data_IF_933665317109
#
_entry.id   IF_933665317109
#
_cell.length_a   1.000
_cell.length_b   1.000
_cell.length_c   1.000
_cell.angle_alpha   90.00
_cell.angle_beta   90.00
_cell.angle_gamma   90.00
#
_symmetry.space_group_name_H-M   'P 1'
#
loop_
_entity.id
_entity.type
_entity.pdbx_description
1 polymer ?
#
# COMPACT_ATOMS: atom_id res chain seq x y z
N UNK A 1 3.34 -9.67 3.47
CA UNK A 1 4.40 -8.36 2.94
C UNK A 1 2.96 -7.37 2.92
N UNK A 2 3.67 -5.75 3.51
CA UNK A 2 3.02 -4.32 2.95
C UNK A 2 3.27 -3.70 1.87
N UNK A 3 2.43 -3.27 1.13
CA UNK A 3 2.66 -2.71 0.23
C UNK A 3 2.35 -0.97 0.28
N UNK A 4 3.27 0.12 -0.02
CA UNK A 4 2.91 1.50 0.37
C UNK A 4 2.90 2.07 -1.41
N UNK A 5 1.22 2.38 -1.23
CA UNK A 5 0.80 3.42 -2.75
C UNK A 5 1.34 4.84 -2.24
N UNK A 6 2.30 5.66 -2.29
CA UNK A 6 2.87 6.40 -1.66
C UNK A 6 2.60 7.25 -3.13
N UNK A 7 2.17 8.75 -2.88
CA UNK A 7 1.71 9.46 -4.05
C UNK A 7 0.66 8.95 -4.72
N UNK A 8 -0.39 8.20 -4.06
CA UNK A 8 -1.11 7.66 -4.83
C UNK A 8 -2.50 9.09 -5.15
N UNK A 9 -3.08 9.18 -6.64
CA UNK A 9 -4.10 10.07 -6.90
C UNK A 9 -5.21 9.94 -5.62
N UNK A 10 -5.83 11.14 -5.39
CA UNK A 10 -6.83 11.04 -4.61
C UNK A 10 -8.35 10.66 -5.43
N UNK A 11 -8.61 10.56 -7.14
CA UNK A 11 -9.82 9.84 -7.49
C UNK A 11 -9.53 8.49 -7.71
N UNK A 12 -8.33 7.99 -6.86
CA UNK A 12 -7.99 6.21 -7.01
C UNK A 12 -8.03 5.85 -5.72
N UNK A 13 -8.72 7.06 -4.36
CA UNK A 13 -8.77 6.39 -3.14
C UNK A 13 -9.47 5.28 -2.63
N UNK A 14 -10.73 5.26 -3.75
CA UNK A 14 -11.75 4.36 -3.71
C UNK A 14 -11.58 3.23 -4.08
N UNK A 15 -11.05 3.32 -4.98
CA UNK A 15 -10.51 1.88 -5.37
C UNK A 15 -9.13 1.03 -4.61
N UNK A 16 -8.48 1.91 -3.99
CA UNK A 16 -7.56 1.31 -3.13
C UNK A 16 -8.65 1.12 -1.77
N UNK A 17 -9.28 1.75 -1.27
CA UNK A 17 -10.19 1.46 -0.18
C UNK A 17 -11.00 -0.07 -0.16
N UNK A 18 -11.27 -0.23 -1.36
CA UNK A 18 -12.20 -1.52 -1.87
C UNK A 18 -11.33 -2.97 -1.62
N UNK A 19 -9.95 -2.47 -2.05
CA UNK A 19 -9.05 -3.60 -1.99
C UNK A 19 -8.66 -3.86 -0.46
N UNK A 20 -9.16 -3.00 0.02
CA UNK A 20 -8.82 -2.92 1.45
C UNK A 20 -7.63 -2.75 2.13
N UNK A 21 -7.07 -1.31 1.44
CA UNK A 21 -5.76 -0.47 1.81
C UNK A 21 -6.56 0.38 3.11
N UNK A 22 -5.37 0.95 4.03
CA UNK A 22 -5.54 1.48 5.01
C UNK A 22 -4.77 2.80 4.50
N UNK A 23 -5.69 4.18 5.18
CA UNK A 23 -4.95 5.70 5.03
C UNK A 23 -4.03 5.66 5.97
N UNK A 24 -2.45 6.08 5.69
CA UNK A 24 -2.05 6.52 6.61
C UNK A 24 -2.44 8.27 6.46
N UNK A 25 -2.78 8.84 7.34
CA UNK A 25 -3.22 10.44 7.51
C UNK A 25 -1.43 11.21 7.85
N UNK A 26 -0.60 10.46 8.08
CA UNK A 26 0.31 11.51 8.38
C UNK A 26 0.65 11.79 10.30
N UNK A 27 -0.80 11.14 11.32
CA UNK A 27 -0.76 11.70 12.19
C UNK A 27 0.76 11.05 13.00
N UNK A 28 1.52 10.38 12.84
CA UNK A 28 2.65 9.57 13.03
C UNK A 28 3.73 10.83 13.04
N UNK A 29 3.67 12.00 12.36
CA UNK A 29 4.78 12.81 11.07
C UNK A 29 5.32 11.85 10.17
N UNK A 30 4.69 10.98 9.54
CA UNK A 30 4.88 10.48 8.56
C UNK A 30 4.35 11.42 7.34
N UNK A 31 4.79 10.91 5.52
CA UNK A 31 3.79 11.25 4.71
C UNK A 31 2.80 10.47 4.85
N UNK A 32 1.74 11.01 4.15
CA UNK A 32 0.35 10.44 3.79
C UNK A 32 0.31 9.64 2.94
N UNK A 33 0.23 8.29 3.33
CA UNK A 33 0.37 7.17 2.49
C UNK A 33 -0.75 6.26 2.61
N UNK A 34 -1.58 5.37 1.40
CA UNK A 34 -1.85 3.88 1.58
C UNK A 34 -1.07 3.18 1.56
N UNK A 35 -1.80 2.22 2.50
CA UNK A 35 -1.10 0.52 2.64
C UNK A 35 -1.59 -0.37 2.72
N UNK A 36 -1.76 -1.32 2.16
CA UNK A 36 -2.03 -2.77 2.71
C UNK A 36 -1.29 -4.17 2.96
N UNK A 37 -1.81 -4.82 3.27
CA UNK A 37 -0.79 -5.80 3.72
C UNK A 37 -1.57 -7.39 2.82
N UNK A 38 -0.40 -8.25 2.39
CA UNK A 38 -1.22 -8.96 1.38
C UNK A 38 0.08 -10.35 1.23
N UNK A 39 0.00 -11.39 1.02
CA UNK A 39 0.67 -12.57 0.55
C UNK A 39 1.70 -12.16 -0.27
N UNK A 40 2.73 -12.55 -0.03
CA UNK A 40 3.81 -12.88 -1.39
C UNK A 40 3.70 -13.35 -2.60
N UNK A 41 2.34 -14.05 -2.54
CA UNK A 41 1.99 -14.70 -4.10
C UNK A 41 0.89 -13.95 -4.49
N UNK A 42 0.38 -12.99 -3.73
CA UNK A 42 -0.36 -11.75 -3.89
C UNK A 42 0.61 -10.94 -4.34
N UNK A 43 1.77 -10.35 -3.93
CA UNK A 43 2.57 -9.16 -4.39
C UNK A 43 2.40 -8.41 -5.72
N UNK A 44 2.88 -9.60 -6.55
CA UNK A 44 3.05 -9.59 -7.66
C UNK A 44 1.89 -8.97 -8.75
N UNK A 45 0.34 -9.72 -8.06
CA UNK A 45 -0.65 -9.38 -8.69
C UNK A 45 -1.28 -7.65 -8.27
N UNK A 46 -0.94 -7.10 -7.08
CA UNK A 46 -1.27 -5.70 -6.79
C UNK A 46 0.05 -4.91 -7.14
N UNK A 47 1.29 -5.22 -7.20
CA UNK A 47 2.45 -3.95 -7.93
C UNK A 47 1.42 -3.88 -9.41
N UNK A 48 1.59 -4.92 -10.07
CA UNK A 48 0.53 -4.80 -11.43
C UNK A 48 -0.52 -3.54 -11.13
N UNK A 49 -1.07 -4.55 -10.60
CA UNK A 49 -2.38 -3.27 -10.18
C UNK A 49 -2.46 -2.04 -9.92
N UNK A 50 -1.34 -1.47 -9.05
CA UNK A 50 -0.65 -0.35 -8.64
C UNK A 50 -0.29 0.44 -9.82
N UNK A 51 0.93 -0.60 -10.70
CA UNK A 51 1.38 0.18 -11.75
C UNK A 51 0.32 0.59 -12.80
N UNK A 52 -0.67 -0.41 -13.41
CA UNK A 52 -1.47 -0.16 -13.96
C UNK A 52 -2.39 0.94 -13.77
N UNK A 53 -3.20 0.42 -13.05
CA UNK A 53 -4.19 1.36 -12.14
C UNK A 53 -3.79 3.20 -11.68
N UNK A 54 -3.20 2.72 -10.37
CA UNK A 54 -3.21 3.65 -9.80
C UNK A 54 -2.09 4.76 -10.25
N UNK A 55 -1.04 4.13 -10.26
CA UNK A 55 0.07 5.05 -11.29
C UNK A 55 0.88 5.53 -12.29
N UNK A 56 -0.79 4.21 -13.47
CA UNK A 56 -0.88 4.52 -14.79
C UNK A 56 0.48 4.93 -15.75
N UNK A 57 1.71 4.30 -14.99
CA UNK A 57 2.64 4.42 -15.41
C UNK A 57 3.49 3.30 -14.81
N UNK A 58 4.28 2.48 -15.99
CA UNK A 58 5.12 1.49 -15.75
C UNK A 58 6.57 1.12 -14.90
N UNK A 59 6.95 2.12 -14.95
CA UNK A 59 8.11 2.61 -13.82
C UNK A 59 7.89 3.23 -12.29
N UNK A 60 6.68 2.40 -12.16
CA UNK A 60 6.12 2.76 -10.67
C UNK A 60 6.91 1.76 -9.43
N UNK A 61 8.00 2.38 -8.72
CA UNK A 61 8.12 1.26 -7.82
C UNK A 61 7.39 1.71 -6.06
N UNK A 62 6.32 1.26 -5.95
CA UNK A 62 5.82 1.58 -4.85
C UNK A 62 6.83 0.52 -3.84
N UNK A 63 6.62 1.07 -2.69
CA UNK A 63 7.69 0.85 -1.63
C UNK A 63 6.63 -0.54 -0.71
N UNK A 64 8.09 -1.80 -1.10
CA UNK A 64 7.42 -3.18 0.02
C UNK A 64 7.86 -3.57 0.94
N UNK A 65 7.67 -3.66 1.88
CA UNK A 65 8.12 -3.49 2.92
C UNK A 65 7.68 -5.51 3.47
N UNK A 66 8.76 -6.30 3.82
CA UNK A 66 8.43 -7.61 4.14
C UNK A 66 8.24 -7.76 5.54
N UNK A 67 7.10 -7.34 6.37
CA UNK A 67 7.01 -8.02 7.68
C UNK A 67 6.81 -9.05 7.81
N UNK A 68 7.30 -9.87 8.85
CA UNK A 68 7.33 -10.78 9.41
C UNK A 68 5.93 -10.83 10.57
N UNK A 69 4.99 -11.77 10.22
CA UNK A 69 3.80 -12.19 11.39
C UNK A 69 4.06 -11.36 12.78
N UNK A 70 5.48 -11.33 13.33
CA UNK A 70 5.23 -10.80 14.45
C UNK A 70 5.81 -9.45 14.02
N UNK A 71 5.99 -8.11 13.23
CA UNK A 71 5.26 -6.59 13.03
C UNK A 71 3.78 -6.52 12.73
N UNK A 72 3.22 -7.45 12.61
CA UNK A 72 2.01 -7.23 12.62
C UNK A 72 1.12 -6.87 14.08
N UNK A 73 1.37 -7.47 15.17
CA UNK A 73 0.81 -7.33 15.58
C UNK A 73 1.42 -5.91 16.73
N UNK A 74 2.34 -5.20 16.20
CA UNK A 74 2.61 -4.00 17.03
C UNK A 74 1.92 -2.52 16.99
N UNK A 75 1.27 -2.70 16.38
CA UNK A 75 0.04 -1.69 15.85
C UNK A 75 -0.94 -1.25 17.11
N UNK A 76 -0.87 -2.17 18.39
CA UNK A 76 -2.02 -1.72 19.26
C UNK A 76 -1.62 -0.76 20.87
N UNK A 77 -0.93 0.32 20.41
CA UNK A 77 -1.01 0.98 22.08
C UNK A 77 -1.19 2.34 21.62
#
# INVERSE_FOLDING_TARGET
>A
MRIFAENSPFDLKDRLKERGYRWSDGSDGRPKSWWIEIDEEAMEDELRFLRAEIYRWQDADPPVQRLTAFDRFKGRR
#
